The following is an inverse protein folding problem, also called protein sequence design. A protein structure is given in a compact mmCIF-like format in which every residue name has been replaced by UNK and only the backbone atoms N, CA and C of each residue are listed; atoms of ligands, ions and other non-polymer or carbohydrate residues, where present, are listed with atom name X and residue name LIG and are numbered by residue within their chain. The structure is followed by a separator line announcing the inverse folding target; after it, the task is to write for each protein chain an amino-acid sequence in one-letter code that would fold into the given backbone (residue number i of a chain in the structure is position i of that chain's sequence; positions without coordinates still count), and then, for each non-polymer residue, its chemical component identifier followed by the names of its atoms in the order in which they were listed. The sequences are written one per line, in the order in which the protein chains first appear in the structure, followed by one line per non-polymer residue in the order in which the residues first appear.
data_IF_704723776072
#
_entry.id   IF_704723776072
#
_cell.length_a   1.000
_cell.length_b   1.000
_cell.length_c   1.000
_cell.angle_alpha   90.00
_cell.angle_beta   90.00
_cell.angle_gamma   90.00
#
_symmetry.space_group_name_H-M   'P 1'
#
loop_
_entity.id
_entity.type
_entity.pdbx_description
1 polymer ?
#
# COMPACT_ATOMS: atom_id res chain seq x y z
N UNK A 1 5.08 -48.05 -14.02
CA UNK A 1 5.33 -48.61 -12.16
C UNK A 1 4.56 -46.77 -12.14
N UNK A 2 3.00 -46.73 -12.01
CA UNK A 2 2.23 -45.71 -10.71
C UNK A 2 2.97 -45.59 -10.00
N UNK A 3 2.59 -44.54 -9.37
CA UNK A 3 2.22 -44.40 -7.60
C UNK A 3 3.27 -42.70 -7.04
N UNK A 4 2.13 -41.48 -7.53
CA UNK A 4 2.27 -40.89 -5.80
C UNK A 4 1.04 -39.74 -5.47
N UNK A 5 -0.02 -40.25 -5.41
CA UNK A 5 -0.93 -39.08 -4.60
C UNK A 5 -0.26 -38.29 -3.79
N UNK A 6 -0.64 -36.61 -3.84
CA UNK A 6 -0.75 -35.64 -3.26
C UNK A 6 -2.00 -35.36 -1.99
N UNK A 7 -1.37 -35.86 -0.73
CA UNK A 7 -2.79 -35.33 0.10
C UNK A 7 -2.55 -34.05 0.19
N UNK A 8 -4.07 -33.09 0.09
CA UNK A 8 -3.94 -32.21 0.30
C UNK A 8 -5.00 -31.91 1.38
N UNK A 9 -4.50 -31.53 2.58
CA UNK A 9 -5.29 -31.13 3.79
C UNK A 9 -5.57 -29.75 3.68
N UNK A 10 -7.15 -29.37 3.63
CA UNK A 10 -7.78 -28.16 3.73
C UNK A 10 -7.62 -27.24 4.51
N UNK A 11 -7.72 -26.28 4.80
CA UNK A 11 -8.07 -25.11 6.23
C UNK A 11 -9.36 -24.09 5.26
N UNK A 12 -10.47 -24.44 5.88
CA UNK A 12 -11.35 -23.52 5.71
C UNK A 12 -11.19 -22.58 6.84
N UNK A 13 -11.21 -21.00 6.68
CA UNK A 13 -11.36 -20.05 7.54
C UNK A 13 -12.74 -18.95 6.77
N UNK A 14 -14.11 -19.28 6.68
CA UNK A 14 -15.14 -18.50 6.41
C UNK A 14 -14.99 -17.23 8.04
N UNK A 15 -14.82 -16.03 7.42
CA UNK A 15 -14.85 -15.10 8.60
C UNK A 15 -15.67 -13.49 7.20
N UNK A 16 -17.27 -13.69 6.98
CA UNK A 16 -17.54 -12.60 6.56
C UNK A 16 -17.70 -11.32 7.29
N UNK A 17 -17.75 -10.40 7.15
CA UNK A 17 -18.08 -8.94 7.48
C UNK A 17 -18.45 -8.06 6.55
N UNK A 18 -19.79 -7.31 6.89
CA UNK A 18 -21.00 -6.42 6.46
C UNK A 18 -20.27 -5.03 6.51
N UNK A 19 -20.49 -4.50 5.09
CA UNK A 19 -20.66 -2.82 4.83
C UNK A 19 -21.56 -2.67 5.17
N UNK A 20 -21.58 -1.60 6.05
CA UNK A 20 -22.26 -0.31 6.40
C UNK A 20 -21.98 0.54 5.82
N UNK A 21 -22.67 1.28 4.91
CA UNK A 21 -22.57 2.74 4.13
C UNK A 21 -22.79 3.59 4.66
N UNK A 22 -21.70 4.70 4.84
CA UNK A 22 -21.72 5.60 4.80
C UNK A 22 -22.55 6.63 4.02
N UNK A 23 -23.85 7.67 4.04
CA UNK A 23 -24.28 9.01 3.55
C UNK A 23 -23.09 9.98 3.46
N UNK A 24 -23.26 10.60 2.28
CA UNK A 24 -22.43 12.03 2.26
C UNK A 24 -23.75 13.15 2.31
N UNK A 25 -23.16 14.01 3.42
CA UNK A 25 -24.08 15.54 3.18
C UNK A 25 -23.17 16.34 2.78
N UNK A 26 -23.18 17.42 2.20
CA UNK A 26 -22.67 18.64 1.70
C UNK A 26 -23.49 19.22 2.01
N UNK A 27 -22.89 20.81 2.81
CA UNK A 27 -23.36 21.87 2.39
C UNK A 27 -21.92 23.12 1.69
N UNK A 28 -22.44 23.91 0.98
CA UNK A 28 -21.64 24.47 -0.13
C UNK A 28 -21.57 25.93 0.91
N UNK A 29 -20.91 26.75 1.01
CA UNK A 29 -20.70 28.75 0.80
C UNK A 29 -19.46 28.37 1.17
N UNK A 30 -18.88 29.93 0.63
CA UNK A 30 -19.19 30.95 -0.03
C UNK A 30 -17.75 31.48 -0.66
N UNK A 31 -17.91 32.80 -1.14
CA UNK A 31 -16.67 33.44 -1.97
C UNK A 31 -16.18 33.98 -0.76
N UNK A 32 -14.78 34.36 -0.75
CA UNK A 32 -13.64 35.45 -0.64
C UNK A 32 -12.55 35.49 -2.14
N UNK A 33 -12.51 36.29 -2.77
CA UNK A 33 -12.17 36.96 -3.43
C UNK A 33 -11.10 37.56 -2.48
N UNK A 34 -9.58 37.77 -2.68
CA UNK A 34 -8.37 38.41 -2.01
C UNK A 34 -7.45 38.44 -2.89
N UNK A 35 -7.24 39.56 -4.09
CA UNK A 35 -6.17 39.49 -4.48
C UNK A 35 -4.76 39.82 -4.13
N UNK A 36 -3.50 39.44 -4.29
CA UNK A 36 -2.38 39.47 -4.03
C UNK A 36 -1.29 38.55 -4.84
N UNK A 37 -0.64 39.69 -5.62
CA UNK A 37 -0.01 39.01 -6.65
C UNK A 37 1.57 39.16 -5.28
N UNK A 38 2.26 38.16 -5.03
CA UNK A 38 2.92 37.40 -4.20
C UNK A 38 3.88 36.88 -5.58
N UNK A 39 5.16 37.05 -6.62
CA UNK A 39 6.27 36.01 -7.19
C UNK A 39 7.07 35.84 -6.04
N UNK A 40 6.63 34.43 -5.55
CA UNK A 40 7.62 33.80 -4.60
C UNK A 40 7.86 32.15 -5.66
N UNK A 41 9.19 32.70 -6.83
CA UNK A 41 9.74 30.87 -6.80
C UNK A 41 10.18 29.87 -5.72
N UNK A 42 9.03 29.47 -5.35
CA UNK A 42 9.39 28.11 -4.33
C UNK A 42 8.26 27.11 -4.94
N UNK A 43 8.89 26.07 -5.25
CA UNK A 43 8.68 24.58 -5.42
C UNK A 43 7.44 23.79 -4.62
N UNK A 44 6.46 24.66 -5.19
CA UNK A 44 5.23 24.42 -4.52
C UNK A 44 4.02 23.34 -5.76
N UNK A 45 4.54 22.24 -6.02
CA UNK A 45 3.85 21.70 -7.32
C UNK A 45 4.11 20.56 -7.28
N UNK A 46 4.11 19.28 -6.18
CA UNK A 46 4.31 17.80 -6.14
C UNK A 46 3.49 17.35 -5.37
N UNK A 47 2.38 18.73 -4.61
CA UNK A 47 1.85 17.57 -3.40
C UNK A 47 0.72 17.38 -3.78
N UNK A 48 -0.17 18.53 -4.78
CA UNK A 48 -1.53 17.77 -4.76
C UNK A 48 -2.06 17.14 -5.48
N UNK A 49 -1.41 16.06 -6.40
CA UNK A 49 -2.26 15.20 -7.36
C UNK A 49 -2.62 13.78 -6.85
N UNK A 50 -2.16 13.80 -5.26
CA UNK A 50 -3.08 12.64 -4.85
C UNK A 50 -4.04 12.56 -3.48
N UNK A 51 -4.19 13.68 -3.31
CA UNK A 51 -5.34 14.65 -2.22
C UNK A 51 -6.54 14.22 -2.37
N UNK A 52 -6.54 13.06 -3.45
CA UNK A 52 -8.21 13.01 -3.54
C UNK A 52 -8.22 11.09 -4.10
N UNK A 53 -7.30 10.66 -4.29
CA UNK A 53 -7.24 9.46 -4.84
C UNK A 53 -7.82 8.49 -3.98
N UNK A 54 -8.36 7.58 -3.54
CA UNK A 54 -8.50 6.64 -2.38
C UNK A 54 -7.17 5.45 -2.60
N UNK A 55 -6.07 5.87 -2.23
CA UNK A 55 -4.88 4.64 -2.12
C UNK A 55 -5.15 3.12 -1.79
N UNK A 56 -6.82 2.79 -1.10
CA UNK A 56 -7.02 1.16 -0.89
C UNK A 56 -7.90 1.06 -1.83
N UNK A 57 -8.61 1.61 -2.80
CA UNK A 57 -9.48 1.31 -3.63
C UNK A 57 -8.86 0.74 -4.93
N UNK A 58 -7.71 1.66 -5.03
CA UNK A 58 -6.87 1.20 -6.58
C UNK A 58 -6.17 0.14 -6.00
N UNK A 59 -5.29 0.00 -4.50
CA UNK A 59 -4.58 -1.12 -4.41
C UNK A 59 -5.26 -2.20 -4.41
N UNK A 60 -6.82 -2.37 -3.94
CA UNK A 60 -7.82 -3.27 -4.21
C UNK A 60 -8.24 -3.60 -5.57
N UNK A 61 -8.36 -2.72 -6.78
CA UNK A 61 -8.43 -2.55 -8.65
C UNK A 61 -7.29 -3.38 -8.81
N UNK A 62 -5.97 -3.12 -8.70
CA UNK A 62 -4.55 -3.71 -8.77
C UNK A 62 -4.50 -5.07 -8.42
N UNK A 63 -4.63 -5.35 -7.41
CA UNK A 63 -4.40 -7.09 -6.90
C UNK A 63 -5.86 -7.76 -7.77
N UNK A 64 -6.53 -7.28 -7.73
CA UNK A 64 -7.77 -7.96 -8.55
C UNK A 64 -7.59 -8.40 -10.13
N UNK A 65 -7.00 -7.04 -10.83
CA UNK A 65 -5.80 -6.94 -12.23
C UNK A 65 -4.79 -8.06 -12.11
N UNK A 66 -4.12 -8.12 -10.97
CA UNK A 66 -2.86 -8.68 -11.26
C UNK A 66 -3.46 -10.44 -11.09
N UNK A 67 -4.18 -10.83 -10.11
CA UNK A 67 -4.73 -11.86 -9.68
C UNK A 67 -5.06 -12.85 -10.87
N UNK A 68 -5.74 -12.00 -12.08
CA UNK A 68 -6.44 -12.28 -13.33
C UNK A 68 -5.66 -12.42 -14.05
N UNK A 69 -4.45 -11.68 -14.21
CA UNK A 69 -3.61 -11.90 -15.43
C UNK A 69 -2.56 -13.01 -14.90
N UNK A 70 -2.19 -13.18 -13.73
CA UNK A 70 -1.52 -14.26 -13.23
C UNK A 70 -2.38 -15.81 -13.82
N UNK A 71 -3.38 -16.00 -13.26
CA UNK A 71 -4.45 -16.87 -13.67
C UNK A 71 -4.15 -18.05 -12.47
N UNK A 72 -3.99 -17.35 -11.26
CA UNK A 72 -4.02 -17.69 -9.71
C UNK A 72 -4.77 -19.27 -10.04
N UNK A 73 -4.63 -20.32 -9.83
CA UNK A 73 -5.20 -21.59 -9.44
C UNK A 73 -5.60 -22.09 -8.66
N UNK A 74 -6.53 -23.11 -8.39
CA UNK A 74 -6.54 -22.94 -7.01
C UNK A 74 -5.85 -23.83 -6.03
N UNK A 75 -4.80 -24.07 -6.53
CA UNK A 75 -3.52 -24.56 -5.55
C UNK A 75 -2.82 -23.50 -5.23
N UNK A 76 -2.83 -22.38 -5.75
CA UNK A 76 -2.09 -21.16 -5.81
C UNK A 76 -3.05 -20.04 -4.79
N UNK A 77 -4.07 -20.40 -4.96
CA UNK A 77 -5.26 -19.12 -3.72
C UNK A 77 -4.35 -19.11 -2.26
N UNK A 78 -4.30 -19.89 -1.87
CA UNK A 78 -3.72 -19.93 -0.72
C UNK A 78 -2.25 -19.08 0.04
N UNK A 79 -1.82 -18.94 -1.24
CA UNK A 79 -0.60 -18.39 -1.23
C UNK A 79 -0.52 -16.76 -1.85
N UNK A 80 -1.93 -16.69 -3.11
CA UNK A 80 -2.18 -15.44 -3.25
C UNK A 80 -3.12 -14.73 -2.30
N UNK A 81 -3.60 -15.47 -1.17
CA UNK A 81 -4.38 -14.84 -0.20
C UNK A 81 -3.73 -13.90 0.75
N UNK A 82 -2.55 -14.40 1.30
CA UNK A 82 -1.42 -14.05 2.25
C UNK A 82 -1.00 -12.97 1.67
N UNK A 83 -0.92 -13.06 0.09
CA UNK A 83 0.46 -12.07 -0.53
C UNK A 83 -0.98 -10.31 -0.42
N UNK A 84 -1.97 -10.69 -0.82
CA UNK A 84 -3.17 -10.11 -1.17
C UNK A 84 -3.64 -9.05 0.16
N UNK A 85 -3.68 -9.76 1.17
CA UNK A 85 -3.78 -9.26 2.71
C UNK A 85 -2.55 -8.76 3.08
N UNK A 86 -1.66 -8.86 2.82
CA UNK A 86 -0.25 -8.48 3.05
C UNK A 86 -0.44 -6.69 2.08
N UNK A 87 -0.69 -7.04 1.32
CA UNK A 87 -0.91 -6.23 0.10
C UNK A 87 -1.82 -4.94 0.84
N UNK A 88 -3.35 -4.94 1.36
CA UNK A 88 -4.03 -4.85 1.96
C UNK A 88 -4.12 -3.85 2.92
N UNK A 89 -2.89 -4.21 4.19
CA UNK A 89 -2.43 -3.61 5.29
C UNK A 89 -1.17 -2.84 5.15
N UNK A 90 -0.45 -3.04 3.79
CA UNK A 90 0.40 -2.06 3.22
C UNK A 90 -0.58 -0.77 3.11
N UNK A 91 -1.31 -0.93 2.04
CA UNK A 91 -2.11 0.20 1.57
C UNK A 91 -2.47 1.13 3.33
N UNK A 92 -3.38 0.51 3.97
CA UNK A 92 -3.91 0.64 5.28
C UNK A 92 -2.31 1.57 6.00
N UNK A 93 -1.19 0.79 6.05
CA UNK A 93 -0.25 1.57 7.05
C UNK A 93 0.35 2.88 5.82
N UNK A 94 0.19 3.15 4.82
CA UNK A 94 0.22 4.11 3.91
C UNK A 94 -0.26 5.32 4.08
N UNK A 95 -1.73 4.69 4.17
CA UNK A 95 -2.76 6.08 4.54
C UNK A 95 -2.96 6.65 6.11
N UNK A 96 -2.33 5.75 7.18
CA UNK A 96 -1.86 6.21 8.31
C UNK A 96 -0.47 6.82 8.40
N UNK A 97 -0.32 6.61 7.77
CA UNK A 97 1.39 7.41 7.62
C UNK A 97 1.45 8.65 6.95
N UNK A 98 0.40 9.05 5.37
CA UNK A 98 0.03 10.06 5.19
C UNK A 98 -1.14 11.22 6.59
N UNK A 99 -1.92 10.74 6.95
CA UNK A 99 -2.52 11.06 8.01
C UNK A 99 -1.42 11.81 9.44
N UNK A 100 -0.56 10.79 9.49
CA UNK A 100 0.45 11.63 10.73
C UNK A 100 1.33 12.32 9.66
N UNK A 101 1.49 12.62 8.37
CA UNK A 101 2.57 13.55 8.16
C UNK A 101 1.39 15.45 7.86
N UNK A 102 0.23 14.55 7.41
CA UNK A 102 -0.49 16.08 7.46
C UNK A 102 -0.68 16.68 9.08
N UNK A 103 -1.12 16.00 9.89
CA UNK A 103 -0.96 16.34 11.46
C UNK A 103 1.10 16.88 11.58
N UNK A 104 1.47 16.36 11.36
CA UNK A 104 2.88 16.82 11.59
C UNK A 104 3.36 18.72 11.12
N UNK A 105 2.57 18.41 9.59
CA UNK A 105 2.88 19.44 8.70
C UNK A 105 1.30 20.67 9.58
N UNK A 106 0.35 20.50 9.87
CA UNK A 106 -0.03 21.54 10.30
C UNK A 106 0.28 22.10 11.72
N UNK A 107 0.59 21.40 12.50
CA UNK A 107 1.77 21.03 14.20
C UNK A 107 3.24 22.13 13.82
N UNK A 108 3.69 21.90 12.70
CA UNK A 108 4.64 22.68 12.55
C UNK A 108 4.10 23.99 12.10
N UNK A 109 3.48 24.46 10.76
CA UNK A 109 2.66 25.34 10.35
C UNK A 109 2.34 26.52 12.11
N UNK A 110 1.53 26.00 13.16
CA UNK A 110 1.38 26.84 13.83
C UNK A 110 2.25 26.75 14.94
N UNK A 111 3.61 26.21 15.11
CA UNK A 111 4.40 25.80 16.38
C UNK A 111 4.72 27.54 16.35
N UNK A 112 4.69 28.46 17.78
CA UNK A 112 5.65 29.19 18.14
C UNK A 112 7.18 29.18 17.62
N UNK A 113 7.77 30.28 17.54
CA UNK A 113 9.20 30.19 17.66
C UNK A 113 10.31 29.76 18.94
N UNK A 114 10.84 28.62 18.89
CA UNK A 114 11.79 28.09 20.15
C UNK A 114 10.60 26.93 20.57
N UNK A 115 9.67 25.91 20.36
CA UNK A 115 9.54 24.98 20.67
C UNK A 115 10.29 23.74 20.22
N UNK A 116 11.25 22.95 21.07
CA UNK A 116 11.88 22.15 20.90
C UNK A 116 10.83 20.57 20.86
N UNK A 117 10.57 20.09 19.49
CA UNK A 117 9.50 18.96 19.61
C UNK A 117 10.77 16.99 19.63
N UNK A 118 11.09 17.02 20.64
CA UNK A 118 11.30 15.28 20.54
C UNK A 118 10.35 15.11 20.38
N UNK A 119 8.75 14.87 20.65
CA UNK A 119 7.60 14.18 19.97
C UNK A 119 8.01 13.88 18.69
N UNK A 120 8.57 14.92 18.34
CA UNK A 120 8.95 14.61 16.29
C UNK A 120 9.36 13.62 16.35
N UNK A 121 11.06 13.38 16.55
CA UNK A 121 12.13 12.72 16.67
C UNK A 121 11.34 11.43 17.02
N UNK A 122 10.27 11.22 18.06
CA UNK A 122 9.36 9.72 17.84
C UNK A 122 8.79 9.48 17.42
N UNK A 123 7.77 10.46 16.41
CA UNK A 123 7.28 9.78 15.80
C UNK A 123 7.61 9.67 14.34
N UNK A 124 8.81 10.35 13.93
CA UNK A 124 9.51 9.52 13.21
C UNK A 124 10.01 8.19 13.34
N UNK A 125 10.54 8.17 14.17
CA UNK A 125 11.00 6.21 14.30
C UNK A 125 10.16 5.50 14.60
N UNK A 126 8.95 5.84 14.54
CA UNK A 126 7.69 5.19 14.73
C UNK A 126 7.58 4.99 13.32
N UNK A 127 7.22 5.59 11.86
CA UNK A 127 6.96 5.87 11.10
C UNK A 127 8.21 5.06 10.32
N UNK A 128 9.58 4.90 10.53
CA UNK A 128 10.45 4.24 10.13
C UNK A 128 10.31 2.54 10.81
N UNK A 129 9.77 2.40 12.00
CA UNK A 129 9.59 1.34 12.51
C UNK A 129 8.27 0.46 11.50
N UNK A 130 7.40 1.47 11.65
CA UNK A 130 6.22 0.60 10.82
C UNK A 130 6.34 0.25 9.42
N UNK A 131 7.53 1.15 8.67
CA UNK A 131 7.78 1.31 7.48
C UNK A 131 8.96 -0.43 6.86
N UNK A 132 9.95 -0.60 8.17
CA UNK A 132 10.55 -1.47 8.42
C UNK A 132 10.02 -3.01 8.83
N UNK A 133 8.47 -2.89 9.17
CA UNK A 133 8.24 -3.99 9.38
C UNK A 133 7.16 -4.59 8.68
N UNK A 134 6.41 -3.59 8.07
CA UNK A 134 6.01 -3.79 6.41
C UNK A 134 6.48 -4.06 4.81
N UNK A 135 8.07 -3.75 4.91
CA UNK A 135 9.22 -3.93 4.20
C UNK A 135 9.17 -5.89 4.54
N UNK A 136 9.40 -6.23 5.38
CA UNK A 136 9.71 -7.31 6.22
C UNK A 136 9.05 -8.36 5.48
N UNK A 137 7.57 -7.84 5.50
CA UNK A 137 6.07 -8.73 6.21
C UNK A 137 5.97 -8.87 4.57
N UNK A 138 6.23 -7.91 3.49
CA UNK A 138 5.96 -7.89 1.54
C UNK A 138 6.46 -8.92 1.57
N UNK A 139 7.92 -8.81 1.48
CA UNK A 139 9.19 -9.73 0.83
C UNK A 139 8.45 -10.85 1.41
N UNK A 140 8.74 -11.43 2.66
CA UNK A 140 7.99 -12.57 2.69
C UNK A 140 6.70 -13.00 2.21
N UNK A 141 5.62 -12.06 1.67
CA UNK A 141 4.54 -12.80 1.21
C UNK A 141 4.92 -12.53 -0.19
N UNK A 142 6.05 -11.77 -1.16
CA UNK A 142 6.10 -12.42 -2.30
C UNK A 142 7.06 -13.23 -2.35
N UNK A 143 7.94 -13.40 -1.75
CA UNK A 143 8.45 -15.23 -1.51
C UNK A 143 7.63 -16.17 -1.63
N UNK A 144 6.69 -16.37 -0.52
CA UNK A 144 5.81 -17.28 -0.50
C UNK A 144 5.06 -17.49 -1.92
N UNK A 145 4.56 -16.02 -2.42
CA UNK A 145 4.03 -16.24 -3.99
C UNK A 145 4.63 -16.87 -4.82
N UNK A 146 5.96 -16.09 -5.24
CA UNK A 146 6.72 -16.63 -6.30
C UNK A 146 6.98 -18.26 -5.89
N UNK A 147 7.13 -18.98 -4.26
CA UNK A 147 7.24 -20.58 -4.62
C UNK A 147 6.37 -21.44 -5.34
N UNK A 148 5.09 -20.99 -5.75
CA UNK A 148 4.07 -21.31 -6.03
C UNK A 148 4.03 -21.22 -7.65
N UNK A 149 4.28 -19.83 -8.20
CA UNK A 149 4.21 -19.82 -9.24
C UNK A 149 4.66 -20.30 -10.51
N UNK A 150 4.22 -20.59 -11.14
CA UNK A 150 5.12 -20.88 -12.52
C UNK A 150 6.37 -20.01 -13.52
N UNK A 151 6.81 -20.06 -14.06
CA UNK A 151 7.55 -19.61 -14.74
C UNK A 151 7.14 -18.33 -15.75
N UNK A 152 5.94 -18.76 -16.19
CA UNK A 152 5.30 -17.33 -16.94
C UNK A 152 4.78 -16.34 -16.43
N UNK A 153 4.03 -17.36 -14.99
CA UNK A 153 3.59 -16.73 -14.24
C UNK A 153 4.34 -15.65 -13.34
N UNK A 154 5.52 -15.96 -12.82
CA UNK A 154 6.90 -15.16 -12.44
C UNK A 154 6.91 -14.16 -13.52
N UNK A 155 7.39 -14.03 -14.88
CA UNK A 155 7.83 -13.27 -15.94
C UNK A 155 6.79 -11.73 -15.55
N UNK A 156 5.29 -12.20 -15.52
CA UNK A 156 4.08 -11.64 -15.36
C UNK A 156 4.31 -10.37 -14.17
N UNK A 157 4.41 -11.43 -12.80
CA UNK A 157 4.74 -11.15 -11.70
C UNK A 157 5.57 -9.98 -11.75
N UNK A 158 6.81 -10.34 -12.00
CA UNK A 158 8.40 -9.14 -12.56
C UNK A 158 7.55 -8.13 -12.88
N UNK A 159 7.07 -7.95 -14.41
CA UNK A 159 6.37 -6.54 -15.36
C UNK A 159 6.09 -5.69 -13.87
N UNK A 160 4.55 -6.54 -13.19
CA UNK A 160 3.42 -5.92 -12.81
C UNK A 160 4.14 -5.29 -11.49
N UNK A 161 4.61 -5.31 -10.66
CA UNK A 161 5.28 -5.80 -9.02
C UNK A 161 6.12 -5.15 -9.56
N UNK A 162 7.11 -5.12 -10.56
CA UNK A 162 8.47 -3.95 -10.76
C UNK A 162 7.54 -2.89 -10.95
N UNK A 163 6.80 -2.13 -11.78
CA UNK A 163 6.08 -1.27 -12.25
C UNK A 163 5.18 -0.54 -11.00
N UNK A 164 4.66 -1.04 -10.13
CA UNK A 164 3.95 -0.79 -8.73
C UNK A 164 4.91 -0.56 -7.49
N UNK A 165 6.19 -0.99 -8.16
CA UNK A 165 7.39 -0.59 -6.69
C UNK A 165 8.10 0.28 -6.77
N UNK A 166 8.30 1.27 -7.89
CA UNK A 166 9.60 2.05 -8.36
C UNK A 166 10.86 1.46 -8.36
N UNK A 167 11.26 0.60 -9.63
CA UNK A 167 12.67 0.74 -10.01
C UNK A 167 13.60 0.41 -8.87
N UNK A 168 13.62 -0.48 -7.72
CA UNK A 168 14.69 -1.23 -6.96
C UNK A 168 14.20 -2.43 -6.70
N UNK A 169 13.41 -3.37 -7.24
CA UNK A 169 13.41 -4.81 -6.03
C UNK A 169 13.56 -6.28 -7.29
N UNK A 170 13.87 -5.75 -8.44
CA UNK A 170 13.96 -7.21 -9.45
C UNK A 170 15.46 -7.88 -9.50
N UNK A 171 16.25 -7.41 -8.75
CA UNK A 171 18.16 -7.76 -9.38
C UNK A 171 18.26 -9.40 -7.83
N UNK A 172 17.22 -9.07 -7.02
CA UNK A 172 17.73 -10.33 -5.93
C UNK A 172 16.34 -11.20 -5.86
N UNK A 173 15.51 -11.52 -6.65
CA UNK A 173 14.47 -12.90 -6.59
C UNK A 173 15.05 -13.99 -7.69
N UNK A 174 16.01 -13.49 -8.66
CA UNK A 174 16.34 -14.66 -9.68
C UNK A 174 17.31 -15.71 -9.52
N UNK A 175 17.94 -15.42 -7.81
CA UNK A 175 19.04 -16.12 -7.43
C UNK A 175 18.88 -16.98 -6.28
N UNK A 176 17.44 -18.03 -6.80
CA UNK A 176 17.89 -19.17 -5.76
C UNK A 176 16.39 -19.97 -6.18
#
# INVERSE_FOLDING_TARGET
MKLTYKIIAGVAASLALAAAGVVYANPGMGSGMGQGMNMGMGHGMAGGMMAGTDVGAMAATRLADLKTELKITPTQEAAWLTFENQAKQQSAAMQAMQAMRSQMHSQMQNQQPGATSTDFAAQRNAMMALRDANRTARDAAVKDLYAVLTPEQKAIADQRLNAMGGHRTARNYRAN
#
